data_IF_293071902120
#
_entry.id   IF_293071902120
#
_cell.length_a   1.000
_cell.length_b   1.000
_cell.length_c   1.000
_cell.angle_alpha   90.00
_cell.angle_beta   90.00
_cell.angle_gamma   90.00
#
_symmetry.space_group_name_H-M   'P 1'
#
loop_
_entity.id
_entity.type
_entity.pdbx_description
1 polymer ?
#
# COMPACT_ATOMS: atom_id res chain seq x y z
N UNK A 1 -6.81 5.55 -8.81
CA UNK A 1 -6.64 3.98 -8.21
C UNK A 1 -5.13 4.17 -8.32
N UNK A 2 -4.25 3.15 -7.14
CA UNK A 2 -3.09 3.72 -7.23
C UNK A 2 -2.24 2.08 -7.63
N UNK A 3 -1.66 1.75 -8.40
CA UNK A 3 -0.91 0.79 -9.08
C UNK A 3 0.58 1.10 -7.87
N UNK A 4 0.17 -0.45 -6.70
CA UNK A 4 0.86 -0.36 -6.15
C UNK A 4 2.53 -1.32 -6.51
N UNK A 5 2.58 -2.21 -7.20
CA UNK A 5 3.29 -3.26 -7.99
C UNK A 5 2.83 -4.13 -9.25
N UNK A 6 3.96 -4.39 -10.42
CA UNK A 6 3.45 -5.10 -11.35
C UNK A 6 4.48 -6.02 -11.63
N UNK A 7 3.78 -7.06 -11.79
CA UNK A 7 5.04 -8.13 -12.41
C UNK A 7 5.16 -8.80 -13.74
N UNK A 8 5.81 -8.10 -14.53
CA UNK A 8 6.05 -8.36 -15.84
C UNK A 8 5.97 -9.49 -16.58
N UNK A 9 5.98 -10.47 -15.94
CA UNK A 9 6.21 -12.23 -16.01
C UNK A 9 4.68 -11.97 -16.29
N UNK A 10 3.59 -12.02 -15.19
CA UNK A 10 2.45 -12.64 -15.25
C UNK A 10 1.76 -11.35 -16.00
N UNK A 11 2.24 -10.07 -16.32
CA UNK A 11 1.09 -9.11 -16.59
C UNK A 11 0.24 -8.98 -14.95
N UNK A 12 0.49 -8.85 -13.89
CA UNK A 12 -0.78 -9.22 -12.78
C UNK A 12 -0.03 -8.21 -12.17
N UNK A 13 -0.95 -7.02 -11.86
CA UNK A 13 -0.64 -5.58 -10.62
C UNK A 13 -1.33 -5.78 -9.42
N UNK A 14 -0.89 -5.00 -8.50
CA UNK A 14 -1.38 -4.69 -7.27
C UNK A 14 -1.90 -3.67 -7.36
N UNK A 15 -3.43 -3.28 -7.39
CA UNK A 15 -4.24 -2.16 -7.40
C UNK A 15 -4.48 -1.45 -6.04
N UNK A 16 -4.54 -0.37 -5.50
CA UNK A 16 -5.52 0.23 -4.73
C UNK A 16 -6.41 0.76 -4.82
N UNK A 17 -7.73 0.17 -4.16
CA UNK A 17 -9.09 0.31 -4.15
C UNK A 17 -8.97 1.73 -3.53
N UNK A 18 -8.56 2.39 -3.15
CA UNK A 18 -8.82 4.03 -2.39
C UNK A 18 -9.16 3.73 -1.20
N UNK A 19 -9.95 2.50 -0.21
CA UNK A 19 -10.09 2.59 0.86
C UNK A 19 -8.54 2.40 1.35
N UNK A 20 -8.47 2.62 2.66
CA UNK A 20 -7.62 2.94 3.68
C UNK A 20 -8.99 2.64 4.54
N UNK A 21 -8.53 1.56 5.84
CA UNK A 21 -9.06 1.64 7.44
C UNK A 21 -8.22 1.12 8.24
N UNK A 22 -7.89 1.90 9.46
CA UNK A 22 -7.49 1.15 10.66
C UNK A 22 -6.41 0.24 10.47
N UNK A 23 -5.03 0.86 9.54
CA UNK A 23 -3.76 0.50 8.99
C UNK A 23 -3.37 -0.17 8.33
N UNK A 24 -5.07 -0.44 7.07
CA UNK A 24 -4.86 -1.05 6.12
C UNK A 24 -4.95 -0.69 4.83
N UNK A 25 -4.71 -0.42 3.88
CA UNK A 25 -5.36 -0.38 2.29
C UNK A 25 -5.61 -1.51 1.65
N UNK A 26 -6.78 -1.34 1.26
CA UNK A 26 -7.67 -2.24 0.29
C UNK A 26 -6.93 -2.29 -1.25
N UNK A 27 -6.34 -3.20 -1.56
CA UNK A 27 -5.72 -3.78 -2.95
C UNK A 27 -6.32 -4.66 -3.48
N UNK A 28 -6.51 -5.06 -4.96
CA UNK A 28 -6.99 -5.67 -5.87
C UNK A 28 -5.85 -6.46 -6.73
N UNK A 29 -5.75 -7.26 -7.07
CA UNK A 29 -4.59 -8.48 -8.42
C UNK A 29 -5.37 -8.48 -8.92
N UNK A 30 -4.73 -7.57 -10.14
CA UNK A 30 -5.72 -8.38 -11.56
C UNK A 30 -4.40 -7.90 -12.49
N UNK A 31 -4.99 -8.48 -13.47
CA UNK A 31 -3.92 -8.22 -15.27
C UNK A 31 -4.46 -7.02 -16.05
N UNK A 32 -3.16 -6.68 -15.84
CA UNK A 32 -3.04 -5.24 -16.65
C UNK A 32 -1.78 -5.20 -17.85
N UNK A 33 -2.38 -3.89 -18.86
CA UNK A 33 -0.89 -3.84 -19.61
C UNK A 33 0.01 -3.84 -18.67
N UNK A 34 1.55 -3.80 -19.38
CA UNK A 34 2.56 -3.02 -18.85
C UNK A 34 2.76 -1.69 -18.37
N UNK A 35 2.73 -1.30 -17.53
CA UNK A 35 2.18 0.11 -17.04
C UNK A 35 3.54 1.38 -17.93
N UNK A 36 3.29 2.48 -18.16
CA UNK A 36 3.98 3.23 -18.80
C UNK A 36 4.99 4.47 -18.34
N UNK A 37 5.14 3.78 -16.69
CA UNK A 37 5.61 4.16 -15.58
C UNK A 37 5.75 3.44 -14.30
N UNK A 38 7.27 3.30 -13.77
CA UNK A 38 7.28 2.41 -12.74
C UNK A 38 5.97 2.22 -11.84
N UNK A 39 5.99 1.71 -11.02
CA UNK A 39 5.46 1.89 -9.47
C UNK A 39 6.54 1.59 -8.80
N UNK A 40 5.45 2.97 -7.56
CA UNK A 40 3.90 3.41 -7.40
C UNK A 40 3.59 4.31 -8.29
N UNK A 41 2.68 4.41 -8.51
CA UNK A 41 1.94 4.86 -10.08
C UNK A 41 0.14 5.70 -9.38
N UNK A 42 -0.04 6.80 -9.22
CA UNK A 42 -1.62 6.96 -9.85
C UNK A 42 -1.75 6.90 -11.31
N UNK A 43 -2.54 6.03 -10.66
CA UNK A 43 -3.40 5.59 -12.39
C UNK A 43 -5.22 5.28 -12.41
N UNK A 44 -5.77 5.54 -13.87
CA UNK A 44 -7.22 5.44 -14.02
C UNK A 44 -6.53 3.88 -14.86
N UNK A 45 -7.76 3.35 -14.46
CA UNK A 45 -8.16 1.65 -14.85
C UNK A 45 -9.19 1.41 -15.54
N UNK A 46 -9.35 1.73 -17.00
CA UNK A 46 -10.54 1.44 -18.04
C UNK A 46 -10.82 -0.09 -18.68
N UNK A 47 -11.80 -0.39 -18.07
CA UNK A 47 -11.90 -1.64 -18.85
C UNK A 47 -13.31 -1.51 -19.91
N UNK A 48 -12.61 -2.32 -21.24
CA UNK A 48 -13.56 -1.95 -22.21
C UNK A 48 -14.74 -3.26 -21.93
N UNK A 49 -16.03 -2.74 -22.97
CA UNK A 49 -17.04 -3.45 -22.77
C UNK A 49 -16.58 -5.10 -23.46
N UNK A 50 -15.70 -5.41 -24.17
CA UNK A 50 -14.74 -6.46 -24.57
C UNK A 50 -14.29 -7.15 -24.20
N UNK A 51 -14.13 -6.75 -22.32
CA UNK A 51 -13.22 -7.11 -21.36
C UNK A 51 -11.51 -7.07 -21.43
N UNK A 52 -10.73 -6.35 -22.42
CA UNK A 52 -9.98 -5.55 -22.53
C UNK A 52 -9.54 -4.48 -21.22
N UNK A 53 -8.29 -4.19 -20.73
CA UNK A 53 -7.86 -3.10 -19.65
C UNK A 53 -7.03 -2.35 -20.34
N UNK A 54 -7.59 -1.14 -19.68
CA UNK A 54 -6.38 -0.04 -20.45
C UNK A 54 -5.79 0.78 -19.02
N UNK A 55 -4.62 0.95 -18.93
CA UNK A 55 -3.78 2.01 -17.72
C UNK A 55 -3.86 3.61 -18.39
N UNK A 56 -4.33 4.74 -17.99
CA UNK A 56 -4.63 6.01 -18.39
C UNK A 56 -4.57 6.66 -17.21
N UNK A 57 -4.09 8.05 -17.81
CA UNK A 57 -3.26 9.22 -16.80
C UNK A 57 -2.31 8.52 -15.77
N UNK A 58 -0.74 7.53 -16.40
CA UNK A 58 -0.39 6.98 -15.43
C UNK A 58 0.84 8.48 -15.27
N UNK A 59 0.69 8.78 -13.53
CA UNK A 59 1.65 9.21 -12.98
C UNK A 59 2.42 8.88 -11.43
N UNK A 60 3.61 9.32 -11.74
CA UNK A 60 4.26 8.80 -10.33
C UNK A 60 3.85 9.25 -8.91
N UNK A 61 3.87 8.37 -7.89
CA UNK A 61 4.03 8.65 -6.69
C UNK A 61 4.41 7.72 -5.42
N UNK A 62 5.47 8.01 -4.77
CA UNK A 62 5.79 8.05 -3.77
C UNK A 62 5.18 6.91 -3.13
N UNK A 63 5.73 6.04 -2.06
CA UNK A 63 4.89 5.17 -1.31
C UNK A 63 4.61 6.43 0.27
N UNK A 64 5.78 7.59 0.78
CA UNK A 64 5.32 8.21 1.44
C UNK A 64 4.28 9.20 1.23
N UNK A 65 3.84 9.64 0.40
CA UNK A 65 2.55 10.23 -0.89
C UNK A 65 1.17 9.15 -0.25
N UNK A 66 1.68 7.92 -0.64
CA UNK A 66 0.26 7.10 -0.36
C UNK A 66 0.02 6.92 1.13
N UNK A 67 0.91 7.00 2.04
CA UNK A 67 0.72 6.85 3.19
C UNK A 67 0.41 8.09 4.02
N UNK A 68 0.68 9.47 3.54
CA UNK A 68 0.25 10.73 4.04
C UNK A 68 -1.16 10.99 3.54
N UNK A 69 -1.50 10.84 2.21
CA UNK A 69 -2.93 11.07 1.80
C UNK A 69 -3.80 9.67 2.49
N UNK A 70 -3.55 9.13 3.59
CA UNK A 70 -4.21 7.94 4.03
C UNK A 70 -3.82 8.31 5.29
N UNK A 71 -3.38 9.39 6.43
CA UNK A 71 -2.40 9.53 7.36
C UNK A 71 -3.49 8.94 8.73
N UNK A 72 -4.50 9.52 8.25
CA UNK A 72 -5.66 9.29 9.69
C UNK A 72 -5.75 7.65 9.66
N UNK A 73 -5.11 7.20 8.78
CA UNK A 73 -5.91 5.67 9.25
C UNK A 73 -4.51 5.12 8.98
N UNK A 74 -3.36 5.22 9.18
CA UNK A 74 -2.16 4.45 9.07
C UNK A 74 -1.63 4.57 10.79
N UNK A 75 -1.05 3.42 10.24
CA UNK A 75 -0.59 2.54 11.91
C UNK A 75 0.62 4.05 12.11
N UNK A 76 0.14 4.73 13.40
CA UNK A 76 1.52 5.23 13.82
C UNK A 76 2.46 4.51 14.93
N UNK A 77 3.18 4.12 14.85
CA UNK A 77 4.30 2.92 15.46
C UNK A 77 5.90 3.32 15.05
N UNK A 78 6.39 2.06 15.69
CA UNK A 78 7.79 2.11 15.98
C UNK A 78 8.24 0.45 15.70
N UNK A 79 9.16 0.50 14.26
CA UNK A 79 9.80 -0.72 14.19
C UNK A 79 11.27 -1.27 14.64
N UNK A 80 11.20 -2.31 15.22
CA UNK A 80 11.94 -2.72 15.86
C UNK A 80 12.37 -4.46 16.00
N UNK A 81 13.19 -4.79 15.70
CA UNK A 81 13.88 -5.93 15.60
C UNK A 81 12.42 -6.96 14.89
N UNK A 82 12.15 -6.55 13.43
CA UNK A 82 11.01 -7.11 12.43
C UNK A 82 9.88 -6.89 13.21
N UNK A 83 9.50 -5.97 14.15
CA UNK A 83 7.98 -5.95 14.78
C UNK A 83 7.42 -4.60 14.58
N UNK A 84 6.54 -3.86 13.49
CA UNK A 84 5.59 -2.80 13.44
C UNK A 84 4.60 -2.91 15.41
N UNK A 85 5.27 -2.29 16.04
CA UNK A 85 4.41 -1.93 17.61
C UNK A 85 3.58 -0.27 17.04
N UNK A 86 2.59 -0.30 17.45
CA UNK A 86 2.15 1.11 17.42
C UNK A 86 0.35 1.13 17.70
N UNK A 87 -0.38 2.31 17.51
CA UNK A 87 -1.52 2.55 17.88
C UNK A 87 -2.55 2.80 16.54
N UNK A 88 -3.52 2.65 16.06
CA UNK A 88 -4.06 2.69 14.91
C UNK A 88 -5.84 2.47 15.23
N UNK A 89 -6.66 3.51 15.00
CA UNK A 89 -8.01 3.52 15.16
C UNK A 89 -8.60 3.06 16.96
N UNK A 90 -7.87 3.48 17.65
CA UNK A 90 -7.64 3.41 19.42
C UNK A 90 -7.34 1.76 19.77
N UNK A 91 -6.14 1.54 19.06
CA UNK A 91 -6.32 -0.10 19.32
C UNK A 91 -4.47 -0.42 19.26
N UNK A 92 -4.00 -0.92 20.20
CA UNK A 92 -2.53 -1.42 19.87
C UNK A 92 -2.22 -2.33 19.18
N UNK A 93 -1.75 -2.22 18.40
CA UNK A 93 -1.30 -3.43 17.52
C UNK A 93 0.60 -3.90 17.03
N UNK A 94 0.56 -5.07 17.30
CA UNK A 94 1.72 -5.78 16.53
C UNK A 94 1.64 -6.63 15.60
N UNK A 95 2.84 -5.98 14.64
CA UNK A 95 2.37 -6.80 13.40
C UNK A 95 4.30 -7.21 13.37
N UNK A 96 4.24 -8.71 12.85
CA UNK A 96 5.79 -9.18 12.26
C UNK A 96 6.01 -8.41 10.77
N UNK A 97 7.34 -7.41 10.49
CA UNK A 97 7.19 -7.37 9.06
C UNK A 97 8.47 -7.42 9.39
N UNK A 98 8.77 -7.62 7.26
CA UNK A 98 9.76 -7.93 6.79
C UNK A 98 10.60 -6.95 6.10
N UNK A 99 10.70 -5.92 6.60
CA UNK A 99 11.39 -4.33 6.03
C UNK A 99 12.85 -4.05 6.68
N UNK A 100 13.51 -4.04 5.91
CA UNK A 100 14.85 -3.43 6.11
C UNK A 100 14.92 -2.14 6.61
N UNK A 101 14.81 -2.06 7.76
CA UNK A 101 14.67 -0.58 8.52
C UNK A 101 13.99 -1.13 9.99
N UNK A 102 14.49 0.08 10.84
CA UNK A 102 13.71 0.39 12.48
C UNK A 102 13.80 1.85 12.61
N UNK A 103 12.83 2.60 13.49
CA UNK A 103 12.76 3.28 13.44
C UNK A 103 10.65 4.01 13.66
N UNK A 104 10.79 5.42 13.88
CA UNK A 104 9.47 5.49 14.15
C UNK A 104 8.91 5.44 12.75
N UNK A 105 7.65 5.55 12.29
CA UNK A 105 6.61 5.07 10.81
C UNK A 105 5.23 5.44 10.83
N UNK A 106 5.01 5.87 10.13
CA UNK A 106 3.35 6.13 9.50
C UNK A 106 2.99 4.65 8.62
N UNK A 107 2.02 3.95 9.05
CA UNK A 107 2.34 2.32 8.30
C UNK A 107 1.11 2.44 7.68
N UNK A 108 1.32 1.95 6.58
CA UNK A 108 0.02 1.15 5.99
C UNK A 108 0.05 -0.40 5.43
N UNK A 109 -0.75 -0.83 5.74
CA UNK A 109 -0.42 -3.11 5.08
C UNK A 109 -1.49 -3.01 4.25
N UNK A 110 -0.85 -3.26 3.20
CA UNK A 110 -2.14 -3.68 2.23
C UNK A 110 -2.21 -4.63 2.09
N UNK A 111 -3.76 -5.13 1.85
CA UNK A 111 -4.52 -6.55 2.36
C UNK A 111 -5.88 -6.34 1.32
N UNK A 112 -6.28 -7.54 1.33
CA UNK A 112 -7.11 -8.30 -0.32
C UNK A 112 -8.28 -7.50 0.01
N UNK A 113 -8.57 -7.78 1.73
CA UNK A 113 -9.79 -7.29 2.47
C UNK A 113 -10.04 -6.47 3.58
N UNK A 114 -10.33 -5.36 4.10
CA UNK A 114 -10.58 -4.40 5.25
C UNK A 114 -11.18 -5.68 6.38
N UNK A 115 -10.27 -5.69 7.70
CA UNK A 115 -10.91 -6.38 8.61
C UNK A 115 -9.88 -6.12 10.01
N UNK A 116 -9.74 -7.36 10.58
CA UNK A 116 -8.71 -7.41 11.83
C UNK A 116 -7.49 -7.34 11.19
N UNK A 117 -6.33 -6.14 11.69
CA UNK A 117 -5.39 -5.86 11.48
C UNK A 117 -4.42 -6.80 11.39
N UNK A 118 -3.75 -7.48 10.55
CA UNK A 118 -3.09 -8.57 10.59
C UNK A 118 -1.67 -8.80 11.17
N UNK A 119 -1.51 -10.16 11.77
CA UNK A 119 -0.47 -10.08 12.86
C UNK A 119 0.84 -10.36 12.50
N UNK A 120 1.09 -10.45 11.05
CA UNK A 120 2.45 -10.28 10.17
C UNK A 120 1.93 -9.62 8.64
N UNK A 121 2.50 -8.88 7.80
CA UNK A 121 2.99 -8.19 6.84
C UNK A 121 3.87 -8.31 5.77
N UNK A 122 3.86 -8.91 4.67
CA UNK A 122 4.70 -9.11 4.27
C UNK A 122 5.35 -8.35 3.09
N UNK A 123 4.40 -6.89 2.86
CA UNK A 123 4.75 -5.98 2.57
C UNK A 123 4.01 -4.81 3.34
N UNK A 124 4.22 -3.72 3.60
CA UNK A 124 4.46 -1.73 4.19
C UNK A 124 4.74 -0.73 3.25
N UNK A 125 3.61 -0.42 3.57
CA UNK A 125 3.82 0.93 2.65
C UNK A 125 4.12 1.79 3.78
N UNK A 126 5.24 2.62 3.93
CA UNK A 126 5.54 3.36 5.15
C UNK A 126 6.08 4.72 4.51
N UNK A 127 5.68 5.90 5.47
CA UNK A 127 6.21 7.39 5.53
C UNK A 127 7.49 7.41 6.99
N UNK A 128 8.37 7.65 6.57
CA UNK A 128 9.25 7.99 7.78
C UNK A 128 9.26 8.51 8.33
N UNK A 129 8.74 9.46 9.08
CA UNK A 129 9.22 11.06 9.65
C UNK A 129 11.07 11.32 9.55
N UNK A 130 11.08 12.10 9.29
CA UNK A 130 12.28 12.72 9.30
C UNK A 130 12.47 13.58 10.70
N UNK A 131 12.59 12.57 11.68
CA UNK A 131 12.68 13.74 12.98
C UNK A 131 13.95 14.40 12.65
N UNK A 132 13.78 16.28 12.83
CA UNK A 132 14.52 17.32 12.56
C UNK A 132 16.11 16.71 13.54
#
# INVERSE_FOLDING_TARGET
MILIDYDPTTGAALLSTGKARCGQLEIRQMAVPRPPVPPPAKVDVVRSPNGGVALVGAAPITEDEIVLDNMEEAIEGEIRRGYLRGVVCNREVEVKVYVPYSGPVLALIPVKKIGRVPRAAARLLAYRPALP
#
